data_IF_574103985906
#
_entry.id   IF_574103985906
#
_cell.length_a   1.000
_cell.length_b   1.000
_cell.length_c   1.000
_cell.angle_alpha   90.00
_cell.angle_beta   90.00
_cell.angle_gamma   90.00
#
_symmetry.space_group_name_H-M   'P 1'
#
loop_
_entity.id
_entity.type
_entity.pdbx_description
1 polymer ?
#
# COMPACT_ATOMS: atom_id res chain seq x y z
N UNK A 1 10.01 17.22 -11.37
CA UNK A 1 9.80 15.40 -11.01
C UNK A 1 8.64 15.32 -10.55
N UNK A 2 7.65 14.27 -11.49
CA UNK A 2 6.96 13.88 -11.09
C UNK A 2 6.70 12.69 -10.09
N UNK A 3 6.58 12.76 -8.53
CA UNK A 3 6.29 11.98 -7.53
C UNK A 3 5.45 11.12 -7.64
N UNK A 4 5.39 10.15 -7.88
CA UNK A 4 4.24 9.25 -7.51
C UNK A 4 4.30 8.35 -6.40
N UNK A 5 3.69 9.04 -5.03
CA UNK A 5 3.95 8.27 -4.07
C UNK A 5 3.38 6.62 -3.60
N UNK A 6 2.13 6.80 -4.27
CA UNK A 6 1.67 5.67 -4.12
C UNK A 6 1.38 5.21 -5.68
N UNK A 7 1.49 3.64 -6.13
CA UNK A 7 0.94 3.02 -7.04
C UNK A 7 -0.48 2.41 -7.51
N UNK A 8 -1.29 2.62 -5.86
CA UNK A 8 -2.25 1.32 -6.39
C UNK A 8 -3.31 2.17 -7.03
N UNK A 9 -3.56 3.39 -7.52
CA UNK A 9 -4.47 3.94 -8.12
C UNK A 9 -3.98 3.37 -9.99
N UNK A 10 -2.93 3.60 -10.29
CA UNK A 10 -2.54 2.72 -11.09
C UNK A 10 -2.64 1.21 -11.96
N UNK A 11 -2.23 0.63 -10.54
CA UNK A 11 -2.91 -0.95 -10.40
C UNK A 11 -3.96 -1.18 -10.65
N UNK A 12 -5.11 -0.41 -10.02
CA UNK A 12 -6.91 -0.55 -10.31
C UNK A 12 -7.13 -0.36 -11.43
N UNK A 13 -6.55 0.79 -11.96
CA UNK A 13 -6.94 1.44 -13.18
C UNK A 13 -6.54 0.06 -14.86
N UNK A 14 -5.44 -0.70 -14.43
CA UNK A 14 -4.87 -1.74 -15.53
C UNK A 14 -6.23 -2.51 -15.07
N UNK A 15 -6.84 -3.16 -14.22
CA UNK A 15 -7.68 -4.03 -13.62
C UNK A 15 -8.77 -3.67 -15.07
N UNK A 16 -9.20 -2.24 -14.46
CA UNK A 16 -10.85 -1.67 -15.44
C UNK A 16 -10.50 -2.16 -16.87
N UNK A 17 -9.04 -1.92 -17.55
CA UNK A 17 -8.58 -1.95 -19.26
C UNK A 17 -8.51 -3.38 -19.46
N UNK A 18 -8.35 -4.25 -18.45
CA UNK A 18 -8.31 -5.65 -19.14
C UNK A 18 -9.87 -5.81 -19.46
N UNK A 19 -11.08 -5.16 -19.38
CA UNK A 19 -12.63 -5.52 -19.81
C UNK A 19 -13.13 -7.02 -19.38
N UNK A 20 -13.40 -6.98 -18.25
CA UNK A 20 -14.75 -7.60 -17.85
C UNK A 20 -15.37 -7.37 -16.65
N UNK A 21 -16.44 -6.84 -16.93
CA UNK A 21 -17.90 -6.20 -15.93
C UNK A 21 -18.38 -7.45 -16.09
N UNK A 22 -18.45 -8.69 -15.66
CA UNK A 22 -19.08 -9.71 -15.32
C UNK A 22 -18.23 -11.34 -15.58
N UNK A 23 -18.01 -12.11 -14.93
CA UNK A 23 -18.01 -13.48 -15.13
C UNK A 23 -17.86 -13.67 -16.37
N UNK A 24 -16.43 -14.34 -16.89
CA UNK A 24 -16.37 -15.02 -18.05
C UNK A 24 -15.54 -13.94 -18.87
N UNK A 25 -13.99 -14.61 -18.95
CA UNK A 25 -13.12 -14.87 -20.37
C UNK A 25 -11.73 -14.77 -20.41
N UNK A 26 -10.92 -15.67 -20.14
CA UNK A 26 -9.68 -16.05 -21.10
C UNK A 26 -8.77 -14.57 -21.35
N UNK A 27 -7.75 -15.13 -20.60
CA UNK A 27 -6.25 -15.27 -21.31
C UNK A 27 -6.00 -13.99 -22.77
N UNK A 28 -5.57 -12.60 -21.53
CA UNK A 28 -4.76 -11.54 -21.90
C UNK A 28 -4.08 -11.22 -20.88
N UNK A 29 -2.26 -10.96 -21.91
CA UNK A 29 -1.18 -10.84 -20.98
C UNK A 29 -1.28 -9.57 -20.69
N UNK A 30 -1.70 -8.92 -19.82
CA UNK A 30 -1.89 -7.81 -18.75
C UNK A 30 -0.77 -8.18 -17.90
N UNK A 31 0.34 -8.34 -17.59
CA UNK A 31 0.99 -8.34 -16.50
C UNK A 31 0.80 -7.93 -15.00
N UNK A 32 -0.11 -8.59 -14.95
CA UNK A 32 -1.01 -8.49 -13.15
C UNK A 32 -0.05 -8.41 -12.10
N UNK A 33 0.55 -7.42 -10.88
CA UNK A 33 1.42 -7.61 -10.54
C UNK A 33 1.09 -8.94 -9.19
N UNK A 34 1.74 -9.58 -9.69
CA UNK A 34 1.86 -10.88 -8.13
C UNK A 34 2.65 -10.82 -6.90
N UNK A 35 2.65 -11.25 -6.74
CA UNK A 35 3.30 -11.46 -4.84
C UNK A 35 4.69 -11.98 -5.55
N UNK A 36 5.66 -11.10 -4.81
CA UNK A 36 7.16 -11.29 -4.97
C UNK A 36 7.41 -12.26 -4.31
N UNK A 37 7.31 -13.62 -4.39
CA UNK A 37 7.44 -14.70 -3.56
C UNK A 37 8.05 -15.41 -3.64
N UNK A 38 8.93 -15.75 -4.99
CA UNK A 38 9.72 -16.64 -5.30
C UNK A 38 11.30 -15.94 -5.64
N UNK A 39 12.00 -16.57 -5.14
CA UNK A 39 13.32 -15.98 -5.81
C UNK A 39 13.82 -16.27 -7.08
N UNK A 40 14.42 -15.62 -7.80
CA UNK A 40 14.67 -16.20 -9.41
C UNK A 40 14.00 -16.41 -10.43
N UNK A 41 12.50 -16.01 -10.52
CA UNK A 41 11.63 -15.81 -11.79
C UNK A 41 12.28 -14.56 -12.36
N UNK A 42 13.01 -14.69 -13.18
CA UNK A 42 13.82 -14.03 -13.65
C UNK A 42 12.83 -13.60 -15.28
N UNK A 43 11.89 -14.11 -15.14
CA UNK A 43 10.42 -14.24 -16.26
C UNK A 43 9.72 -13.62 -16.35
N UNK A 44 9.13 -13.79 -15.19
CA UNK A 44 7.95 -12.68 -14.81
C UNK A 44 7.93 -11.02 -14.51
N UNK A 45 8.93 -9.96 -15.44
CA UNK A 45 9.18 -9.13 -15.42
C UNK A 45 8.29 -8.54 -16.46
N UNK A 46 7.05 -8.31 -16.12
CA UNK A 46 6.02 -7.49 -16.61
C UNK A 46 6.12 -5.95 -15.31
N UNK A 47 5.65 -5.06 -16.30
CA UNK A 47 6.11 -3.20 -15.53
C UNK A 47 5.75 -3.68 -14.51
N UNK A 48 5.54 -4.34 -13.51
CA UNK A 48 5.17 -4.21 -12.06
C UNK A 48 5.44 -5.11 -10.71
N UNK A 49 5.90 -6.54 -11.47
CA UNK A 49 6.65 -7.58 -11.04
C UNK A 49 7.71 -7.27 -11.03
N UNK A 50 8.58 -6.94 -9.88
CA UNK A 50 9.60 -6.78 -9.14
C UNK A 50 9.68 -8.36 -8.25
N UNK A 51 10.39 -9.07 -8.99
CA UNK A 51 10.98 -10.78 -8.19
C UNK A 51 12.06 -10.50 -7.35
N UNK A 52 11.93 -10.72 -6.33
CA UNK A 52 13.40 -10.70 -5.13
C UNK A 52 14.69 -11.52 -6.24
N UNK A 53 14.99 -11.20 -6.29
CA UNK A 53 16.95 -11.55 -7.04
C UNK A 53 17.78 -12.69 -6.33
N UNK A 54 17.27 -12.40 -5.17
CA UNK A 54 18.22 -13.13 -4.05
C UNK A 54 16.84 -14.22 -2.89
N UNK A 55 17.44 -14.97 -1.90
CA UNK A 55 16.58 -15.59 -1.33
C UNK A 55 15.69 -14.71 -0.22
N UNK A 56 14.76 -14.87 -0.03
CA UNK A 56 13.55 -14.36 0.65
C UNK A 56 13.55 -14.89 2.28
N UNK A 57 13.48 -13.99 3.79
CA UNK A 57 12.90 -14.66 4.83
C UNK A 57 12.06 -13.64 5.02
N UNK A 58 11.51 -14.02 6.28
CA UNK A 58 9.97 -13.48 6.73
C UNK A 58 10.18 -12.86 7.92
N UNK A 59 9.99 -11.95 8.24
CA UNK A 59 9.70 -11.29 9.84
C UNK A 59 7.63 -11.35 10.09
N UNK A 60 7.30 -12.00 11.42
CA UNK A 60 6.29 -11.99 11.65
C UNK A 60 5.79 -10.96 12.74
N UNK A 61 4.89 -10.11 12.40
CA UNK A 61 4.83 -9.64 13.65
C UNK A 61 3.98 -9.32 15.04
N UNK A 62 4.68 -9.29 16.27
CA UNK A 62 4.18 -9.69 17.18
C UNK A 62 2.78 -10.46 17.65
N UNK A 63 2.42 -8.86 17.42
CA UNK A 63 0.54 -8.87 17.59
C UNK A 63 -0.11 -10.16 16.55
N UNK A 64 0.34 -10.49 15.42
CA UNK A 64 0.18 -11.48 14.73
C UNK A 64 -0.92 -10.87 13.66
N UNK A 65 -0.66 -9.78 13.42
CA UNK A 65 -1.43 -9.47 12.09
C UNK A 65 -1.33 -9.97 10.82
N UNK A 66 0.32 -9.24 10.59
CA UNK A 66 1.17 -9.41 9.57
C UNK A 66 2.43 -10.09 9.45
N UNK A 67 2.98 -10.38 7.94
CA UNK A 67 4.73 -11.00 7.71
C UNK A 67 4.58 -10.18 6.52
N UNK A 68 6.13 -9.50 7.59
CA UNK A 68 6.85 -8.70 6.45
C UNK A 68 7.74 -10.10 6.10
N UNK A 69 7.83 -9.50 4.30
CA UNK A 69 9.33 -10.56 3.73
C UNK A 69 9.71 -9.52 3.31
N UNK A 70 11.00 -10.02 3.18
CA UNK A 70 12.56 -9.53 2.57
C UNK A 70 13.52 -10.28 2.39
N UNK A 71 14.52 -9.39 1.51
CA UNK A 71 15.75 -10.40 1.85
C UNK A 71 17.19 -9.59 2.45
N UNK A 72 18.16 -10.33 2.87
CA UNK A 72 19.32 -9.90 3.53
C UNK A 72 20.47 -9.09 2.56
N UNK A 73 20.29 -9.59 1.39
CA UNK A 73 21.11 -9.33 0.28
C UNK A 73 19.96 -8.40 -1.15
N UNK A 74 21.29 -7.93 -1.91
CA UNK A 74 20.99 -7.46 -2.80
C UNK A 74 20.27 -6.14 -3.19
N UNK A 75 19.99 -5.59 -4.10
CA UNK A 75 19.21 -4.33 -4.35
C UNK A 75 17.59 -4.01 -3.24
N UNK A 76 17.43 -4.75 -3.21
CA UNK A 76 15.66 -5.36 -2.57
C UNK A 76 16.02 -5.51 -0.97
N UNK A 77 17.45 -5.15 -0.49
CA UNK A 77 18.20 -5.30 1.24
C UNK A 77 17.15 -3.82 1.84
N UNK A 78 16.65 -4.42 2.67
CA UNK A 78 15.79 -2.89 3.47
C UNK A 78 17.49 -1.99 4.24
N UNK A 79 17.16 -0.59 3.91
CA UNK A 79 18.05 0.39 3.77
C UNK A 79 19.40 0.39 3.42
N UNK A 80 19.37 -0.23 2.13
CA UNK A 80 20.90 -0.35 1.61
C UNK A 80 21.54 0.79 1.02
N UNK A 81 20.71 1.66 0.65
CA UNK A 81 21.42 3.32 0.25
C UNK A 81 21.55 4.49 1.04
N UNK A 82 20.89 4.15 2.58
CA UNK A 82 21.18 4.70 3.82
C UNK A 82 22.08 4.24 4.89
N UNK A 83 22.82 3.73 4.39
CA UNK A 83 23.96 3.02 5.58
C UNK A 83 22.85 1.63 6.48
N UNK A 84 21.66 1.09 6.31
CA UNK A 84 20.83 0.40 7.36
C UNK A 84 21.15 -0.85 6.14
N UNK A 85 20.51 -1.81 6.69
CA UNK A 85 20.50 -2.75 7.98
C UNK A 85 20.91 -2.65 8.89
N UNK A 86 20.58 -2.07 9.75
CA UNK A 86 21.16 -1.72 11.34
C UNK A 86 20.35 -2.92 11.50
N UNK A 87 20.95 -3.66 12.50
CA UNK A 87 20.36 -4.69 13.80
C UNK A 87 21.13 -4.26 14.88
N UNK A 88 20.83 -3.05 15.55
CA UNK A 88 21.44 -2.84 16.92
C UNK A 88 21.36 -3.44 17.88
N UNK A 89 20.39 -4.37 17.56
CA UNK A 89 20.13 -5.50 19.43
C UNK A 89 20.59 -6.71 18.46
N UNK A 90 21.20 -7.43 17.61
CA UNK A 90 21.80 -8.27 17.31
C UNK A 90 20.64 -9.15 17.30
N UNK A 91 19.89 -9.29 16.83
CA UNK A 91 18.41 -10.25 16.84
C UNK A 91 18.49 -11.07 15.55
N UNK A 92 19.19 -10.69 14.52
CA UNK A 92 19.36 -11.34 13.17
C UNK A 92 18.16 -10.72 11.95
N UNK A 93 17.26 -9.66 12.69
CA UNK A 93 16.08 -8.66 11.92
C UNK A 93 16.47 -7.05 12.12
N UNK A 94 16.69 -6.95 10.82
CA UNK A 94 16.96 -5.39 10.25
C UNK A 94 15.76 -4.13 11.80
N UNK A 95 16.23 -3.27 12.02
CA UNK A 95 15.60 -2.89 12.79
C UNK A 95 14.72 -1.90 11.92
N UNK A 96 14.94 -1.92 10.37
CA UNK A 96 13.74 -1.34 9.32
C UNK A 96 12.27 -2.05 9.51
N UNK A 97 12.98 -3.66 9.32
CA UNK A 97 11.89 -4.72 9.65
C UNK A 97 11.05 -4.51 10.58
N UNK A 98 11.67 -4.39 12.03
CA UNK A 98 11.08 -4.52 12.78
C UNK A 98 10.18 -2.61 13.04
N UNK A 99 10.46 -2.20 12.61
CA UNK A 99 9.77 -0.26 12.42
C UNK A 99 8.68 -0.81 11.60
N UNK A 100 9.17 -1.07 10.57
CA UNK A 100 7.44 -1.22 9.39
C UNK A 100 6.84 -1.96 9.89
N UNK A 101 7.29 -3.40 10.87
CA UNK A 101 5.95 -4.24 11.14
C UNK A 101 5.31 -3.44 12.86
N UNK A 102 6.01 -2.31 13.51
CA UNK A 102 5.12 -1.92 14.73
C UNK A 102 4.22 -0.92 13.84
N UNK A 103 4.94 0.19 12.89
CA UNK A 103 4.02 1.01 12.03
C UNK A 103 2.58 0.42 11.57
N UNK A 104 2.95 -0.90 10.97
CA UNK A 104 1.56 -1.71 10.37
C UNK A 104 0.57 -1.86 11.41
N UNK A 105 1.60 -2.58 12.42
CA UNK A 105 0.56 -2.73 13.70
C UNK A 105 0.19 -1.65 14.59
N UNK A 106 0.44 -0.47 14.89
CA UNK A 106 -0.05 0.65 14.83
C UNK A 106 -1.16 1.46 14.32
N UNK A 107 -1.05 1.21 12.84
CA UNK A 107 -2.16 1.50 11.67
C UNK A 107 -3.54 0.86 11.83
N UNK A 108 -3.04 -0.38 12.26
CA UNK A 108 -4.45 -1.85 12.33
C UNK A 108 -4.93 -1.67 13.63
N UNK A 109 -4.01 -1.03 14.44
CA UNK A 109 -5.01 -0.90 15.99
C UNK A 109 -6.10 0.74 15.70
N UNK A 110 -4.94 1.57 15.11
CA UNK A 110 -5.63 2.60 14.74
C UNK A 110 -6.92 2.10 13.55
N UNK A 111 -7.12 2.08 13.11
CA UNK A 111 -7.91 1.93 11.76
C UNK A 111 -9.06 1.24 12.17
N UNK A 112 -8.42 -0.36 12.27
CA UNK A 112 -9.67 -1.77 12.83
C UNK A 112 -9.77 -1.58 14.09
N UNK A 113 -9.02 -1.11 14.96
CA UNK A 113 -9.64 -1.80 16.16
C UNK A 113 -10.16 -0.53 16.96
N UNK A 114 -9.74 0.93 16.77
CA UNK A 114 -9.95 1.88 17.40
C UNK A 114 -11.26 2.76 16.87
N UNK A 115 -10.77 2.71 15.28
CA UNK A 115 -11.87 3.79 14.37
C UNK A 115 -12.86 2.44 13.90
N UNK A 116 -12.57 1.27 13.91
CA UNK A 116 -14.12 -0.06 13.86
C UNK A 116 -13.74 0.35 12.37
N UNK A 117 -13.07 0.38 11.26
CA UNK A 117 -13.21 -0.41 9.69
C UNK A 117 -12.99 -1.50 9.79
N UNK A 118 -13.41 -2.44 8.28
CA UNK A 118 -12.89 -3.54 8.56
C UNK A 118 -11.48 -4.44 8.59
N UNK A 119 -11.24 -5.08 8.83
CA UNK A 119 -9.94 -5.55 8.36
C UNK A 119 -9.86 -5.74 7.22
N UNK A 120 -8.61 -6.07 6.27
CA UNK A 120 -8.24 -6.82 5.43
C UNK A 120 -8.86 -7.91 4.65
N UNK A 121 -9.29 -8.04 3.37
CA UNK A 121 -10.05 -9.16 2.82
C UNK A 121 -8.64 -10.27 3.74
N UNK A 122 -8.94 -11.81 4.03
CA UNK A 122 -8.25 -12.59 4.31
C UNK A 122 -7.84 -13.53 3.16
N UNK A 123 -6.84 -13.79 2.39
CA UNK A 123 -6.40 -14.44 1.33
C UNK A 123 -6.18 -16.08 1.36
N UNK A 124 -5.96 -16.18 2.57
CA UNK A 124 -5.80 -18.15 3.10
C UNK A 124 -6.92 -18.99 2.96
N UNK A 125 -7.92 -18.19 2.94
CA UNK A 125 -9.33 -19.00 2.78
C UNK A 125 -9.38 -19.40 1.39
N UNK A 126 -8.58 -18.98 0.77
CA UNK A 126 -8.39 -19.00 -0.66
C UNK A 126 -7.49 -19.63 -1.64
N UNK A 127 -6.51 -20.47 -0.62
CA UNK A 127 -5.36 -20.84 -1.18
C UNK A 127 -5.66 -21.72 -1.89
N UNK A 128 -6.86 -22.80 -2.34
CA UNK A 128 -7.27 -23.45 -3.15
C UNK A 128 -7.46 -22.85 -4.91
N UNK A 129 -7.72 -21.42 -4.85
CA UNK A 129 -7.49 -20.40 -5.95
C UNK A 129 -6.45 -20.08 -6.44
N UNK A 130 -5.72 -19.85 -5.13
CA UNK A 130 -4.25 -19.63 -5.30
C UNK A 130 -3.73 -20.67 -6.27
N UNK A 131 -3.76 -22.03 -5.52
CA UNK A 131 -2.81 -23.08 -6.08
C UNK A 131 -3.48 -23.18 -7.29
N UNK A 132 -5.10 -22.97 -8.27
CA UNK A 132 -5.35 -23.75 -9.10
C UNK A 132 -4.41 -22.61 -10.09
N UNK A 133 -4.62 -21.55 -9.77
CA UNK A 133 -3.76 -20.50 -11.02
C UNK A 133 -2.24 -20.66 -10.85
N UNK A 134 -1.93 -21.22 -10.12
CA UNK A 134 0.02 -21.45 -9.85
C UNK A 134 -0.04 -19.80 -9.47
N UNK A 135 -0.44 -19.34 -8.69
CA UNK A 135 -0.15 -18.34 -7.84
C UNK A 135 0.59 -18.87 -6.04
N UNK A 136 1.12 -18.02 -5.51
CA UNK A 136 1.75 -17.67 -3.66
C UNK A 136 0.24 -17.12 -3.25
N UNK A 137 -0.04 -17.55 -2.03
CA UNK A 137 -0.73 -17.19 -1.53
C UNK A 137 -0.38 -16.57 0.23
N UNK A 138 1.61 -16.03 0.40
CA UNK A 138 1.31 -15.90 1.75
C UNK A 138 2.12 -16.48 2.82
N UNK A 139 1.39 -18.34 2.42
CA UNK A 139 2.11 -19.21 3.20
C UNK A 139 1.39 -19.31 4.57
N UNK A 140 0.47 -18.13 5.28
CA UNK A 140 -0.40 -18.29 6.21
C UNK A 140 -1.83 -17.48 6.21
N UNK A 141 -2.22 -17.18 7.45
CA UNK A 141 -3.19 -16.26 7.53
C UNK A 141 -2.79 -14.88 7.45
N UNK A 142 -1.80 -13.95 8.08
CA UNK A 142 -1.44 -13.24 8.11
C UNK A 142 -1.47 -12.35 6.91
N UNK A 143 -1.84 -11.07 6.95
CA UNK A 143 -1.73 -9.84 5.72
C UNK A 143 0.04 -9.73 5.40
N UNK A 144 0.21 -9.77 3.82
CA UNK A 144 1.53 -10.32 3.08
C UNK A 144 2.00 -8.70 2.88
N UNK A 145 2.70 -8.46 3.35
CA UNK A 145 3.60 -7.30 3.06
C UNK A 145 4.98 -7.39 2.45
N UNK A 146 5.92 -6.83 1.55
CA UNK A 146 6.72 -6.88 1.16
C UNK A 146 7.54 -5.97 0.57
N UNK A 147 9.18 -6.28 1.11
CA UNK A 147 10.01 -4.92 1.48
C UNK A 147 10.90 -4.91 -0.04
N UNK A 148 10.79 -3.94 -0.73
CA UNK A 148 11.46 -3.90 -2.66
C UNK A 148 12.12 -3.03 -2.43
N UNK A 149 12.61 -2.75 -3.70
CA UNK A 149 13.40 -1.50 -4.73
C UNK A 149 12.31 -1.19 -5.36
N UNK A 150 11.06 -0.48 -5.17
CA UNK A 150 9.88 0.18 -6.07
C UNK A 150 10.86 1.66 -7.18
N UNK A 151 11.94 1.80 -6.29
CA UNK A 151 12.18 3.04 -7.40
C UNK A 151 12.34 4.64 -6.77
N UNK A 152 12.77 5.37 -7.52
CA UNK A 152 13.00 6.29 -6.80
C UNK A 152 11.90 7.38 -6.79
N UNK A 153 10.69 7.16 -6.98
CA UNK A 153 9.38 7.74 -7.10
C UNK A 153 8.55 7.24 -6.25
N UNK A 154 8.45 6.41 -6.05
CA UNK A 154 7.59 5.73 -5.59
C UNK A 154 7.88 5.08 -4.21
N UNK A 155 6.55 5.03 -2.92
CA UNK A 155 6.84 4.93 -1.45
C UNK A 155 6.50 3.34 -1.05
N UNK A 156 4.91 3.08 -2.15
CA UNK A 156 4.29 1.72 -1.44
C UNK A 156 3.40 1.20 -2.81
N UNK A 157 3.14 0.34 -2.75
CA UNK A 157 1.55 0.12 -3.71
C UNK A 157 0.75 -0.89 -2.47
N UNK A 158 -0.60 -1.00 -2.96
CA UNK A 158 -1.33 -2.36 -2.57
C UNK A 158 -2.19 -3.08 -3.68
N UNK A 159 -1.41 -4.43 -4.26
CA UNK A 159 -2.25 -4.91 -4.96
C UNK A 159 -3.37 -5.64 -4.62
N UNK A 160 -4.30 -5.38 -5.41
CA UNK A 160 -5.69 -6.47 -4.95
C UNK A 160 -5.40 -7.33 -6.19
N UNK A 161 -5.62 -8.77 -5.16
CA UNK A 161 -5.66 -9.80 -5.83
C UNK A 161 -6.91 -10.56 -6.56
N UNK A 162 -7.19 -10.63 -8.02
CA UNK A 162 -8.24 -11.33 -8.47
C UNK A 162 -8.75 -12.88 -8.28
N UNK A 163 -8.57 -13.74 -7.28
CA UNK A 163 -8.90 -14.75 -6.93
C UNK A 163 -9.70 -15.07 -6.75
N UNK A 164 -10.67 -14.24 -6.64
CA UNK A 164 -12.29 -14.01 -6.13
C UNK A 164 -12.75 -12.99 -7.47
N UNK A 165 -14.34 -13.44 -7.52
CA UNK A 165 -15.25 -12.35 -8.11
C UNK A 165 -15.43 -11.46 -7.19
N UNK A 166 -15.98 -10.03 -7.84
CA UNK A 166 -16.50 -9.34 -7.17
C UNK A 166 -15.71 -7.91 -6.89
N UNK A 167 -16.57 -7.71 -5.71
CA UNK A 167 -15.52 -5.44 -5.27
C UNK A 167 -15.08 -6.40 -3.98
N UNK A 168 -14.96 -7.13 -3.26
CA UNK A 168 -14.15 -7.54 -2.35
C UNK A 168 -13.27 -8.24 -2.40
N UNK A 169 -11.77 -7.85 -2.76
CA UNK A 169 -10.68 -8.98 -2.83
C UNK A 169 -9.73 -8.94 -2.03
N UNK A 170 -9.19 -9.79 -1.73
CA UNK A 170 -7.68 -10.09 -0.97
C UNK A 170 -6.47 -9.64 -1.34
N UNK A 171 -5.88 -8.86 -0.90
CA UNK A 171 -4.86 -7.72 -1.35
C UNK A 171 -2.88 -8.37 -0.66
N UNK A 172 -2.23 -7.69 -1.03
CA UNK A 172 -0.77 -7.79 -0.42
C UNK A 172 -0.29 -5.88 -0.47
N UNK A 173 0.51 -5.97 0.35
CA UNK A 173 1.17 -4.57 0.23
C UNK A 173 2.66 -4.98 -0.45
N UNK A 174 3.40 -3.66 -0.84
CA UNK A 174 4.88 -3.86 -1.38
C UNK A 174 5.48 -2.33 -0.50
N UNK A 175 6.29 -2.29 -0.08
CA UNK A 175 6.99 -0.66 0.68
C UNK A 175 8.09 -0.59 -0.31
N UNK A 176 8.63 0.45 -0.08
CA UNK A 176 10.05 0.55 -0.74
C UNK A 176 11.40 0.55 0.66
N UNK A 177 12.19 -0.17 -0.25
CA UNK A 177 12.80 -0.63 1.07
C UNK A 177 13.80 -0.28 1.62
N UNK A 178 13.86 1.36 1.18
CA UNK A 178 14.97 2.79 1.59
C UNK A 178 14.47 4.38 1.37
N UNK A 179 13.67 4.41 0.45
CA UNK A 179 13.35 5.45 -0.10
C UNK A 179 14.26 6.63 -0.34
N UNK A 180 15.42 5.92 -1.26
CA UNK A 180 16.12 6.36 -1.60
C UNK A 180 15.79 7.29 -3.02
N UNK A 181 16.96 8.50 -2.82
CA UNK A 181 16.28 9.03 -3.94
C UNK A 181 14.85 10.25 -3.46
N UNK A 182 14.21 10.13 -2.38
CA UNK A 182 13.32 10.82 -2.02
C UNK A 182 13.62 11.56 -0.70
N UNK A 183 14.09 10.40 0.60
CA UNK A 183 14.97 11.02 1.54
C UNK A 183 16.36 10.20 1.52
N UNK A 184 17.22 11.50 2.38
CA UNK A 184 18.56 11.33 2.25
C UNK A 184 19.04 10.68 3.59
N UNK A 185 18.33 10.49 4.25
CA UNK A 185 18.62 10.72 6.46
C UNK A 185 17.66 9.51 6.82
N UNK A 186 17.90 8.55 7.46
CA UNK A 186 17.20 7.36 8.33
C UNK A 186 16.34 8.02 9.34
N UNK A 187 16.31 9.37 9.77
CA UNK A 187 15.38 9.19 10.54
C UNK A 187 13.69 9.93 9.50
N UNK A 188 14.33 10.67 8.07
CA UNK A 188 13.47 11.17 6.88
C UNK A 188 12.73 10.17 6.21
N UNK A 189 13.38 9.15 6.17
CA UNK A 189 12.87 8.24 5.58
C UNK A 189 12.13 6.81 6.67
N UNK A 190 12.41 7.04 8.10
CA UNK A 190 11.22 6.30 8.55
C UNK A 190 10.02 6.82 9.03
N UNK A 191 10.05 8.65 9.04
CA UNK A 191 8.56 9.02 8.72
C UNK A 191 7.99 8.92 7.81
N UNK A 192 8.54 8.68 6.51
CA UNK A 192 7.52 8.23 4.92
C UNK A 192 7.46 7.01 5.45
N UNK A 193 8.19 5.95 5.92
CA UNK A 193 7.76 4.78 6.21
C UNK A 193 6.09 4.73 7.18
N UNK A 194 6.46 5.65 7.95
CA UNK A 194 5.06 5.75 9.18
C UNK A 194 4.12 6.33 7.97
N UNK A 195 3.89 7.41 7.26
CA UNK A 195 2.94 7.32 6.27
C UNK A 195 2.40 6.58 5.42
N UNK A 196 3.52 6.07 4.79
CA UNK A 196 3.34 4.93 3.92
C UNK A 196 2.20 3.53 4.32
N UNK A 197 2.88 2.96 5.40
CA UNK A 197 2.31 2.33 5.83
C UNK A 197 0.80 2.33 6.46
N UNK A 198 0.30 3.20 6.94
CA UNK A 198 -0.51 3.86 6.87
C UNK A 198 -1.55 3.86 5.88
N UNK A 199 -0.94 4.61 4.80
CA UNK A 199 -1.94 4.90 3.26
C UNK A 199 -2.29 3.69 2.85
N UNK A 200 -0.95 2.46 2.63
CA UNK A 200 -1.47 1.60 2.31
C UNK A 200 -1.97 0.19 2.89
N UNK A 201 -2.11 0.46 4.07
CA UNK A 201 -2.55 -0.37 4.79
C UNK A 201 -4.33 -0.07 4.89
N UNK A 202 -4.49 1.61 4.80
CA UNK A 202 -5.86 2.31 4.48
C UNK A 202 -6.62 1.26 2.86
N UNK A 203 -5.71 1.13 1.94
CA UNK A 203 -6.09 0.78 0.94
C UNK A 203 -6.36 -0.91 1.16
N UNK A 204 -6.13 -1.58 1.25
CA UNK A 204 -6.00 -3.06 1.97
C UNK A 204 -7.72 -2.95 2.67
N UNK A 205 -7.51 -1.70 3.38
CA UNK A 205 -8.76 -2.10 4.42
C UNK A 205 -10.32 -1.48 3.60
N UNK A 206 -9.94 -0.19 2.66
CA UNK A 206 -10.85 0.01 1.33
C UNK A 206 -11.05 -1.14 0.30
N UNK A 207 -10.15 -2.35 0.22
CA UNK A 207 -10.57 -3.32 -0.73
C UNK A 207 -11.61 -4.45 0.31
N UNK A 208 -11.73 -3.99 1.48
CA UNK A 208 -12.78 -5.14 2.21
C UNK A 208 -14.68 -4.47 1.98
N UNK A 209 -14.58 -3.12 1.51
CA UNK A 209 -15.65 -2.39 0.93
C UNK A 209 -15.66 -2.45 -0.52
N UNK A 210 -15.26 -1.56 -1.50
CA UNK A 210 -15.05 -1.51 -2.59
C UNK A 210 -13.70 -1.15 -3.65
N UNK A 211 -13.15 -2.42 -4.06
CA UNK A 211 -11.61 -1.85 -4.61
C UNK A 211 -12.39 -0.89 -5.80
N UNK A 212 -13.45 -1.01 -6.76
CA UNK A 212 -13.62 -0.49 -7.35
C UNK A 212 -14.30 1.11 -7.28
N UNK A 213 -14.22 1.20 -5.98
CA UNK A 213 -14.76 2.77 -5.75
C UNK A 213 -13.58 4.26 -6.57
N UNK A 214 -14.24 5.52 -7.12
CA UNK A 214 -13.36 6.19 -7.17
C UNK A 214 -12.34 6.47 -6.83
N UNK A 215 -10.92 6.66 -7.44
CA UNK A 215 -9.89 7.03 -7.06
C UNK A 215 -9.55 8.12 -6.32
N UNK A 216 -10.10 9.22 -6.72
CA UNK A 216 -10.26 10.03 -5.95
C UNK A 216 -10.41 10.12 -4.04
N UNK A 217 -11.25 9.25 -4.20
CA UNK A 217 -12.28 8.92 -2.77
C UNK A 217 -10.75 7.75 -2.26
N UNK A 218 -10.60 6.98 -3.19
CA UNK A 218 -9.71 5.94 -2.49
C UNK A 218 -8.18 6.13 -1.93
N UNK A 219 -7.96 7.64 -2.76
CA UNK A 219 -6.56 8.25 -2.97
C UNK A 219 -6.75 9.29 -1.38
N UNK A 220 -7.54 10.21 -1.16
CA UNK A 220 -7.87 11.47 -0.91
C UNK A 220 -8.03 10.72 1.06
N UNK A 221 -9.03 9.47 1.18
CA UNK A 221 -8.83 9.37 2.56
C UNK A 221 -7.88 8.14 2.74
N UNK A 222 -7.06 7.59 2.11
CA UNK A 222 -5.68 7.36 2.16
C UNK A 222 -4.62 7.75 2.78
N UNK A 223 -4.35 9.01 2.41
CA UNK A 223 -3.89 10.73 3.11
C UNK A 223 -4.35 10.60 3.98
N UNK A 224 -5.50 11.15 4.03
CA UNK A 224 -6.31 11.23 5.54
C UNK A 224 -6.23 10.41 6.40
N UNK A 225 -5.91 8.84 6.59
CA UNK A 225 -5.69 7.89 7.26
C UNK A 225 -3.76 8.47 7.70
N UNK A 226 -3.27 8.90 6.80
CA UNK A 226 -1.57 9.34 7.59
C UNK A 226 -2.10 10.33 8.62
N UNK A 227 -2.57 11.17 9.01
CA UNK A 227 -3.08 11.94 9.80
C UNK A 227 -3.37 11.31 10.97
N UNK A 228 -4.63 10.42 10.91
CA UNK A 228 -5.04 9.95 11.65
C UNK A 228 -4.39 8.83 12.85
N UNK A 229 -3.57 8.04 12.09
CA UNK A 229 -2.59 6.99 12.82
C UNK A 229 -1.11 8.09 13.11
N UNK A 230 -0.66 9.05 12.51
CA UNK A 230 0.61 9.23 12.53
C UNK A 230 0.79 11.07 12.37
N UNK A 231 -0.14 11.78 13.52
CA UNK A 231 -0.27 13.09 13.42
C UNK A 231 1.17 14.01 13.44
N UNK A 232 2.30 13.78 14.15
CA UNK A 232 3.22 14.15 14.21
C UNK A 232 3.95 14.03 12.78
N UNK A 233 3.55 13.78 11.50
CA UNK A 233 4.17 13.17 10.09
C UNK A 233 3.29 13.85 9.27
N UNK A 234 3.69 14.73 9.04
CA UNK A 234 3.14 16.21 7.68
C UNK A 234 3.56 15.76 6.45
N UNK A 235 3.42 14.09 5.97
CA UNK A 235 4.19 14.20 4.39
C UNK A 235 2.74 15.00 3.57
N UNK A 236 1.93 14.83 4.13
CA UNK A 236 0.91 15.54 2.96
C UNK A 236 0.82 16.90 2.94
N UNK A 237 1.79 17.60 3.56
CA UNK A 237 2.14 18.91 2.86
C UNK A 237 2.72 18.88 1.55
N UNK A 238 3.32 17.81 1.37
CA UNK A 238 4.01 18.19 -0.05
C UNK A 238 3.20 18.08 -1.07
N UNK A 239 1.98 17.54 -0.60
CA UNK A 239 1.34 17.37 -2.04
C UNK A 239 0.41 19.07 -2.26
N UNK A 240 0.26 19.37 -0.80
CA UNK A 240 -0.45 20.49 -1.22
C UNK A 240 0.43 21.80 -1.59
N UNK A 241 1.86 21.90 -1.37
CA UNK A 241 2.92 22.34 -1.77
C UNK A 241 3.59 22.29 -3.57
N UNK A 242 3.22 20.96 -3.29
CA UNK A 242 3.15 20.72 -5.47
C UNK A 242 2.03 21.14 -5.87
N UNK A 243 1.03 20.96 -5.68
CA UNK A 243 -0.10 21.13 -6.19
C UNK A 243 -0.93 22.03 -5.34
N UNK A 244 -0.97 23.72 -5.65
CA UNK A 244 -1.80 24.47 -5.03
C UNK A 244 -3.48 24.64 -5.84
N UNK A 245 -3.80 23.88 -6.98
CA UNK A 245 -5.14 23.83 -7.21
C UNK A 245 -5.93 23.29 -6.61
N UNK A 246 -6.23 22.78 -5.61
CA UNK A 246 -7.02 22.38 -4.70
C UNK A 246 -8.06 23.89 -4.10
N UNK A 247 -7.13 24.74 -4.23
CA UNK A 247 -7.62 26.14 -3.24
C UNK A 247 -7.64 26.98 -4.52
N UNK A 248 -6.79 26.59 -5.31
CA UNK A 248 -6.80 27.97 -6.15
C UNK A 248 -7.33 28.32 -7.69
N UNK A 249 -7.69 26.48 -8.13
CA UNK A 249 -8.74 26.47 -8.91
C UNK A 249 -9.95 25.80 -8.88
N UNK A 250 -10.80 26.99 -8.18
CA UNK A 250 -12.07 26.35 -7.56
C UNK A 250 -13.21 25.75 -8.85
N UNK A 251 -13.12 25.66 -10.14
CA UNK A 251 -13.64 25.47 -11.02
C UNK A 251 -13.17 23.68 -11.39
N UNK A 252 -11.97 23.14 -10.74
CA UNK A 252 -11.88 21.71 -11.08
C UNK A 252 -12.57 20.79 -10.19
N UNK A 253 -13.61 20.10 -10.70
CA UNK A 253 -13.96 18.81 -9.71
C UNK A 253 -13.71 18.14 -9.03
N UNK A 254 -14.05 17.90 -7.40
CA UNK A 254 -12.95 17.12 -6.65
C UNK A 254 -12.72 15.99 -7.07
N UNK A 255 -13.38 14.95 -8.20
CA UNK A 255 -12.89 14.08 -8.86
C UNK A 255 -12.17 13.78 -9.93
N UNK A 256 -11.07 15.36 -10.01
CA UNK A 256 -10.30 15.66 -11.17
C UNK A 256 -9.15 14.30 -10.73
N UNK A 257 -8.76 13.55 -11.43
CA UNK A 257 -7.24 12.74 -11.53
C UNK A 257 -6.45 12.95 -12.51
N UNK A 258 -5.15 13.51 -11.82
CA UNK A 258 -4.17 14.13 -12.92
C UNK A 258 -2.54 13.59 -12.31
N UNK A 259 -2.45 13.09 -11.31
CA UNK A 259 -1.55 11.97 -10.27
C UNK A 259 -1.35 13.12 -9.17
N UNK A 260 -2.38 14.03 -8.97
CA UNK A 260 -1.60 15.27 -7.35
C UNK A 260 -2.61 16.16 -7.19
N UNK A 261 -4.20 15.78 -7.62
CA UNK A 261 -5.38 16.57 -7.02
C UNK A 261 -6.00 15.72 -6.26
N UNK A 262 -6.05 14.27 -6.77
CA UNK A 262 -6.28 13.23 -5.83
C UNK A 262 -5.62 12.81 -4.68
N UNK A 263 -4.66 13.21 -4.43
CA UNK A 263 -3.80 13.42 -3.08
C UNK A 263 -3.78 14.73 -2.44
N UNK A 264 -3.87 16.02 -2.87
CA UNK A 264 -4.08 17.18 -2.31
C UNK A 264 -5.29 17.36 -2.12
N UNK A 265 -6.38 16.60 -2.61
CA UNK A 265 -7.82 16.82 -2.21
C UNK A 265 -8.23 15.83 -0.48
N UNK A 266 -7.03 15.56 0.02
CA UNK A 266 -6.81 15.16 1.50
C UNK A 266 -7.73 16.26 2.23
N UNK A 267 -7.56 17.25 1.40
CA UNK A 267 -8.22 18.73 2.62
C UNK A 267 -10.09 18.25 2.66
N UNK A 268 -10.48 17.82 1.52
CA UNK A 268 -11.86 17.25 1.88
C UNK A 268 -12.10 16.18 2.92
N UNK A 269 -11.66 14.91 3.38
CA UNK A 269 -11.79 14.16 4.46
C UNK A 269 -11.55 14.97 5.22
N UNK A 270 -10.01 15.89 5.59
CA UNK A 270 -9.94 16.52 6.52
C UNK A 270 -11.33 17.22 6.94
N UNK A 271 -11.73 18.10 6.38
CA UNK A 271 -13.10 19.14 6.35
C UNK A 271 -13.76 18.02 7.04
N UNK A 272 -14.62 16.89 6.00
CA UNK A 272 -15.32 16.55 7.10
C UNK A 272 -15.32 15.37 7.99
N UNK A 273 -13.96 15.13 8.78
CA UNK A 273 -14.08 14.59 9.89
C UNK A 273 -13.77 15.68 11.25
N UNK A 274 -13.53 16.58 10.75
CA UNK A 274 -13.33 17.94 11.26
C UNK A 274 -14.36 18.69 12.14
N UNK A 275 -15.10 18.94 11.08
CA UNK A 275 -16.84 19.39 10.80
C UNK A 275 -17.32 18.65 11.61
N UNK A 276 -17.81 17.12 11.32
CA UNK A 276 -18.25 16.24 12.23
C UNK A 276 -17.69 15.39 13.11
N UNK A 277 -17.31 14.30 12.64
CA UNK A 277 -16.04 13.66 13.78
C UNK A 277 -15.92 12.65 12.83
N UNK A 278 -14.44 11.43 13.04
CA UNK A 278 -14.06 10.99 12.32
C UNK A 278 -14.54 9.69 11.74
N UNK A 279 -15.47 9.65 12.51
CA UNK A 279 -16.21 8.21 11.75
C UNK A 279 -17.56 8.58 10.53
N UNK A 280 -17.88 10.08 9.83
CA UNK A 280 -18.66 10.10 9.09
C UNK A 280 -17.62 9.32 7.77
N UNK A 281 -15.90 9.48 7.40
CA UNK A 281 -15.56 8.92 6.52
C UNK A 281 -15.45 7.33 6.38
N UNK A 282 -15.68 6.60 7.79
CA UNK A 282 -16.24 5.02 7.56
C UNK A 282 -17.37 5.00 7.55
N UNK A 283 -18.17 5.63 7.42
CA UNK A 283 -20.06 5.48 7.37
C UNK A 283 -20.16 5.87 5.29
N UNK A 284 -18.84 6.55 4.55
CA UNK A 284 -19.18 6.79 3.57
C UNK A 284 -18.45 5.60 3.04
N UNK A 285 -17.64 5.17 3.60
CA UNK A 285 -17.05 3.35 3.02
C UNK A 285 -18.20 2.55 3.00
N UNK A 286 -18.75 2.53 4.05
CA UNK A 286 -20.46 1.85 4.15
C UNK A 286 -21.28 1.42 3.84
N UNK A 287 -21.26 2.63 2.45
CA UNK A 287 -22.53 3.32 1.78
C UNK A 287 -21.93 2.11 0.20
N UNK A 288 -20.48 1.89 -0.02
CA UNK A 288 -19.69 1.85 -1.24
C UNK A 288 -20.51 0.69 -1.85
#
# INVERSE_FOLDING_TARGET
MDFRRCLTAEIIQSFYHSGNLGVTAESGNAPFPTRPTVPGEAGRTGGFGHTYTTPVVYYDSPEGHFRIWYTNNGADRPGVNLGVPSDSDNNGIPDWIERCSEYFEQSYQTAVVSMGYRSPPEDFSFSAQYTSMGLDHGGDGRYDVYIQDVGASIAGYTGPEQVVEGRILPSYIVIDNDFSGVKNTVPEALELLQATTAHELFHAIQFAYDVNEDIYWLEQSAVWMEEQVFDDVNDHYNYLSTFTGFLSESWLSLDTRNGQHEFAGVLWPLYLSEKYDPGIIRSIWELA
#
